data_IF_659180834108
#
_entry.id   IF_659180834108
#
_cell.length_a   1.000
_cell.length_b   1.000
_cell.length_c   1.000
_cell.angle_alpha   90.00
_cell.angle_beta   90.00
_cell.angle_gamma   90.00
#
_symmetry.space_group_name_H-M   'P 1'
#
loop_
_entity.id
_entity.type
_entity.pdbx_description
1 polymer ?
#
# COMPACT_ATOMS: atom_id res chain seq x y z
N UNK A 1 -7.50 -8.77 -10.14
CA UNK A 1 -7.15 -7.57 -10.87
C UNK A 1 -5.61 -7.40 -10.89
N UNK A 2 -4.47 -6.59 -10.43
CA UNK A 2 -3.68 -6.16 -9.98
C UNK A 2 -2.92 -7.46 -10.32
N UNK A 3 -3.01 -8.97 -10.13
CA UNK A 3 -1.95 -9.59 -10.72
C UNK A 3 -2.28 -9.49 -12.14
N UNK A 4 -3.09 -9.79 -12.45
CA UNK A 4 -3.79 -9.86 -13.83
C UNK A 4 -3.03 -9.02 -15.01
N UNK A 5 -2.88 -8.24 -14.64
CA UNK A 5 -1.85 -6.67 -15.30
C UNK A 5 -0.76 -7.11 -15.02
N UNK A 6 -0.25 -7.21 -13.66
CA UNK A 6 1.17 -7.39 -13.60
C UNK A 6 1.66 -8.62 -14.95
N UNK A 7 0.67 -10.13 -14.93
CA UNK A 7 1.15 -10.96 -15.94
C UNK A 7 1.05 -10.43 -16.87
N UNK A 8 0.44 -9.94 -17.51
CA UNK A 8 -0.05 -9.09 -18.76
C UNK A 8 1.10 -8.30 -19.18
N UNK A 9 1.45 -7.52 -18.21
CA UNK A 9 3.06 -6.77 -18.57
C UNK A 9 4.24 -7.49 -18.42
N UNK A 10 5.35 -7.17 -19.01
CA UNK A 10 6.23 -7.69 -19.34
C UNK A 10 6.86 -8.14 -17.42
N UNK A 11 8.01 -8.54 -17.46
CA UNK A 11 8.81 -8.79 -16.12
C UNK A 11 9.27 -7.35 -15.49
N UNK A 12 8.63 -6.93 -14.14
CA UNK A 12 9.51 -5.88 -13.74
C UNK A 12 9.69 -6.02 -12.03
N UNK A 13 10.43 -5.05 -11.99
CA UNK A 13 11.37 -5.14 -10.95
C UNK A 13 10.18 -5.64 -9.63
N UNK A 14 9.12 -4.91 -9.94
CA UNK A 14 8.24 -4.20 -8.65
C UNK A 14 7.67 -5.87 -8.52
N UNK A 15 7.55 -6.42 -9.20
CA UNK A 15 7.47 -7.83 -8.32
C UNK A 15 8.17 -8.74 -7.62
N UNK A 16 9.05 -8.55 -6.96
CA UNK A 16 10.05 -8.37 -6.08
C UNK A 16 9.12 -8.02 -4.96
N UNK A 17 8.70 -7.22 -4.94
CA UNK A 17 7.72 -6.35 -3.62
C UNK A 17 6.53 -7.04 -3.67
N UNK A 18 5.52 -7.88 -3.93
CA UNK A 18 4.73 -8.51 -3.81
C UNK A 18 4.45 -9.55 -2.57
N UNK A 19 5.26 -11.07 -2.79
CA UNK A 19 5.87 -11.88 -1.61
C UNK A 19 6.63 -11.29 -1.08
N UNK A 20 7.18 -10.15 -0.52
CA UNK A 20 7.55 -9.37 0.46
C UNK A 20 6.71 -8.54 1.35
N UNK A 21 5.71 -7.80 0.91
CA UNK A 21 4.19 -7.53 1.26
C UNK A 21 3.49 -8.54 1.48
N UNK A 22 3.66 -9.42 1.09
CA UNK A 22 2.43 -10.81 1.57
C UNK A 22 2.95 -11.59 2.65
N UNK A 23 4.04 -11.59 2.86
CA UNK A 23 4.68 -12.15 3.84
C UNK A 23 4.74 -11.14 5.12
N UNK A 24 4.63 -9.94 4.86
CA UNK A 24 4.89 -8.91 5.87
C UNK A 24 3.17 -8.30 6.20
N UNK A 25 2.12 -8.43 5.02
CA UNK A 25 0.80 -8.54 5.44
C UNK A 25 0.51 -9.71 6.67
N UNK A 26 0.99 -10.67 6.30
CA UNK A 26 0.89 -12.00 6.98
C UNK A 26 1.42 -11.93 8.58
N UNK A 27 2.61 -11.61 8.67
CA UNK A 27 3.19 -10.82 9.82
C UNK A 27 2.44 -10.42 10.71
N UNK A 28 1.67 -9.09 9.76
CA UNK A 28 1.11 -7.81 10.54
C UNK A 28 -0.58 -8.22 11.04
N UNK A 29 -1.07 -9.19 10.60
CA UNK A 29 -2.54 -10.10 10.60
C UNK A 29 -1.93 -10.85 11.96
N UNK A 30 -1.03 -11.57 12.44
CA UNK A 30 -0.52 -11.98 13.20
C UNK A 30 -0.12 -11.50 14.44
N UNK A 31 0.22 -10.09 14.64
CA UNK A 31 1.02 -9.20 15.05
C UNK A 31 2.32 -9.32 15.14
N UNK A 32 2.58 -10.07 14.02
CA UNK A 32 4.81 -10.44 14.67
C UNK A 32 5.09 -8.85 13.70
N UNK A 33 5.51 -7.58 14.68
CA UNK A 33 5.88 -6.36 14.58
C UNK A 33 7.24 -7.00 14.20
N UNK A 34 8.20 -7.64 14.52
CA UNK A 34 9.41 -7.49 14.15
C UNK A 34 9.39 -8.45 12.59
N UNK A 35 8.58 -8.94 12.50
CA UNK A 35 8.57 -9.75 11.42
C UNK A 35 7.99 -8.98 10.01
N UNK A 36 7.06 -8.18 10.63
CA UNK A 36 6.76 -7.08 9.43
C UNK A 36 7.62 -6.03 8.95
N UNK A 37 8.38 -5.98 10.07
CA UNK A 37 9.62 -5.07 9.77
C UNK A 37 10.63 -5.62 8.59
N UNK A 38 11.36 -7.03 9.26
CA UNK A 38 12.27 -7.73 8.18
C UNK A 38 11.33 -8.23 7.27
N UNK A 39 10.24 -8.02 7.05
CA UNK A 39 9.83 -8.38 5.34
C UNK A 39 9.90 -7.18 4.87
N UNK A 40 9.48 -5.97 4.83
CA UNK A 40 9.24 -5.05 4.44
C UNK A 40 11.09 -4.22 4.26
N UNK A 41 11.64 -4.33 4.83
CA UNK A 41 12.66 -3.67 4.53
C UNK A 41 13.89 -3.76 3.42
N UNK A 42 13.66 -5.20 2.96
CA UNK A 42 14.03 -5.10 1.46
C UNK A 42 13.39 -4.59 0.30
N UNK A 43 12.33 -3.68 0.88
CA UNK A 43 11.53 -3.26 -0.24
C UNK A 43 12.14 -1.82 -1.04
N UNK A 44 12.91 -1.39 0.12
CA UNK A 44 13.51 -0.09 -0.63
C UNK A 44 14.45 -0.33 -1.67
N UNK A 45 15.28 -1.56 -1.77
CA UNK A 45 16.09 -2.29 -2.76
C UNK A 45 15.05 -2.35 -4.10
N UNK A 46 13.93 -2.64 -4.51
CA UNK A 46 13.03 -3.11 -5.08
C UNK A 46 12.65 -1.83 -6.09
N UNK A 47 12.86 -0.72 -5.35
CA UNK A 47 12.10 -0.09 -6.42
C UNK A 47 12.24 1.27 -5.32
N UNK A 48 12.37 2.54 -6.55
CA UNK A 48 12.48 4.05 -5.55
C UNK A 48 11.43 4.85 -4.41
N UNK A 49 10.16 4.48 -5.04
CA UNK A 49 9.23 4.96 -4.13
C UNK A 49 8.67 3.76 -3.28
N UNK A 50 9.27 2.64 -3.06
CA UNK A 50 9.02 1.67 -2.21
C UNK A 50 9.41 2.22 -0.42
N UNK A 51 10.45 2.79 -0.49
CA UNK A 51 10.96 3.38 0.96
C UNK A 51 10.10 4.58 1.39
N UNK A 52 9.14 5.07 0.37
CA UNK A 52 7.75 5.78 1.08
C UNK A 52 6.56 4.73 1.93
N UNK A 53 6.62 3.49 1.16
CA UNK A 53 5.75 2.67 1.67
C UNK A 53 6.26 2.12 3.07
N UNK A 54 7.73 1.87 3.29
CA UNK A 54 7.87 1.25 4.12
C UNK A 54 8.31 1.85 5.45
N UNK A 55 8.15 3.65 4.67
CA UNK A 55 8.04 4.39 6.02
C UNK A 55 6.75 4.58 6.47
N UNK A 56 5.71 4.41 5.85
CA UNK A 56 3.80 4.38 6.12
C UNK A 56 3.72 2.48 7.03
N UNK A 57 4.49 1.64 6.69
CA UNK A 57 4.62 0.59 7.40
C UNK A 57 5.37 0.81 9.12
N UNK A 58 6.13 1.67 9.06
CA UNK A 58 6.37 1.87 10.27
C UNK A 58 5.75 3.01 11.03
N UNK A 59 4.69 3.71 10.29
CA UNK A 59 4.07 4.74 11.00
C UNK A 59 2.92 4.23 11.11
N UNK A 60 2.10 2.86 10.99
CA UNK A 60 0.96 2.21 10.80
C UNK A 60 1.64 1.57 12.33
N UNK A 61 2.83 0.98 12.03
CA UNK A 61 2.90 0.34 13.39
C UNK A 61 3.22 0.55 14.57
N UNK A 62 4.10 1.90 14.73
CA UNK A 62 4.16 2.87 16.02
C UNK A 62 2.99 3.27 16.21
N UNK A 63 1.45 3.53 15.34
CA UNK A 63 0.32 3.59 15.77
C UNK A 63 -0.38 2.89 16.56
N UNK A 64 -0.45 1.73 16.02
CA UNK A 64 -0.66 0.29 16.58
C UNK A 64 0.06 0.12 18.04
N UNK A 65 1.10 0.20 18.31
CA UNK A 65 2.33 0.02 19.51
C UNK A 65 1.88 1.76 20.13
N UNK A 66 1.45 2.62 20.19
CA UNK A 66 1.38 3.57 21.18
C UNK A 66 1.29 3.97 22.07
N UNK A 67 0.70 2.73 22.72
CA UNK A 67 0.47 2.03 24.18
C UNK A 67 1.44 1.75 24.99
N UNK A 68 3.08 1.17 24.16
CA UNK A 68 4.00 0.60 25.14
C UNK A 68 5.41 1.60 24.20
N UNK A 69 6.21 2.19 24.96
CA UNK A 69 7.61 2.84 24.40
C UNK A 69 8.04 2.05 23.19
N UNK A 70 8.49 0.83 23.34
CA UNK A 70 9.43 0.40 22.78
C UNK A 70 8.27 -0.33 21.21
N UNK A 71 7.38 -0.38 21.64
CA UNK A 71 6.46 -0.88 20.30
C UNK A 71 5.84 0.34 19.91
N UNK A 72 6.02 1.08 20.07
CA UNK A 72 6.27 2.73 19.33
C UNK A 72 7.54 3.39 19.07
N UNK A 73 8.49 3.18 19.49
CA UNK A 73 9.63 3.82 19.22
C UNK A 73 10.04 2.80 18.28
N UNK A 74 10.15 2.14 17.70
CA UNK A 74 11.34 0.86 16.64
C UNK A 74 10.54 1.53 15.60
N UNK A 75 9.18 0.97 15.07
CA UNK A 75 8.53 1.29 14.06
C UNK A 75 9.04 2.82 13.65
N UNK A 76 8.76 3.28 15.06
CA UNK A 76 9.12 4.79 14.75
C UNK A 76 11.05 5.20 13.54
N UNK A 77 11.91 4.18 13.91
CA UNK A 77 12.98 4.37 13.60
C UNK A 77 13.29 3.31 12.02
N UNK A 78 12.01 2.81 12.13
CA UNK A 78 11.86 1.67 10.99
C UNK A 78 11.32 3.04 10.06
N UNK A 79 10.17 3.46 10.15
CA UNK A 79 9.82 4.66 9.35
C UNK A 79 10.73 5.87 8.94
N UNK A 80 11.39 6.23 9.74
CA UNK A 80 12.31 7.81 9.49
C UNK A 80 13.83 6.66 8.63
N UNK A 81 13.54 5.57 8.75
CA UNK A 81 14.91 4.61 7.73
C UNK A 81 14.13 4.07 6.30
N UNK A 82 12.89 4.02 6.57
CA UNK A 82 12.72 4.01 4.81
C UNK A 82 12.31 5.55 4.01
N UNK A 83 11.54 6.51 4.50
CA UNK A 83 11.95 7.87 4.61
C UNK A 83 13.43 8.26 3.90
N UNK A 84 14.48 7.91 4.20
CA UNK A 84 16.20 8.05 4.73
C UNK A 84 16.40 7.29 3.43
N UNK A 85 15.72 5.97 3.57
CA UNK A 85 15.98 5.38 2.21
C UNK A 85 15.38 6.10 0.55
N UNK A 86 14.30 6.38 0.70
CA UNK A 86 13.59 6.94 -0.22
C UNK A 86 14.66 8.19 -0.70
N UNK A 87 14.78 9.59 0.21
CA UNK A 87 15.37 10.75 -0.33
C UNK A 87 16.97 10.10 -0.69
N UNK A 88 17.86 9.16 -0.14
CA UNK A 88 19.48 8.74 -0.51
C UNK A 88 18.94 7.98 -1.77
N UNK A 89 17.99 7.39 -1.82
CA UNK A 89 17.68 6.76 -3.74
C UNK A 89 17.27 7.93 -4.63
N UNK A 90 16.33 8.48 -4.60
CA UNK A 90 15.98 9.34 -5.38
C UNK A 90 17.42 11.11 -5.45
N UNK A 91 17.52 11.30 -4.80
CA UNK A 91 18.64 12.56 -4.69
C UNK A 91 19.73 12.48 -4.76
N UNK A 92 20.53 10.73 -4.62
CA UNK A 92 21.70 10.70 -4.38
C UNK A 92 21.76 9.64 -5.57
N UNK A 93 21.45 8.16 -5.25
CA UNK A 93 21.64 7.38 -5.87
C UNK A 93 21.26 7.38 -7.40
N UNK A 94 19.60 8.06 -7.65
CA UNK A 94 19.32 7.53 -8.86
C UNK A 94 20.36 8.98 -9.98
N UNK A 95 20.21 10.17 -9.55
CA UNK A 95 20.98 10.76 -10.11
C UNK A 95 22.39 10.94 -10.61
N UNK A 96 23.74 9.80 -10.06
CA UNK A 96 24.88 9.43 -9.58
C UNK A 96 25.12 8.21 -11.07
N UNK A 97 24.06 7.23 -11.14
CA UNK A 97 23.84 6.51 -11.78
C UNK A 97 23.09 6.59 -13.25
N UNK A 98 22.31 7.77 -13.65
CA UNK A 98 21.40 8.60 -14.33
C UNK A 98 22.23 9.16 -15.19
N UNK A 99 22.82 9.04 -16.84
CA UNK A 99 23.57 9.53 -17.32
C UNK A 99 22.99 11.30 -17.69
N UNK A 100 21.95 11.19 -17.44
CA UNK A 100 20.78 12.75 -17.59
C UNK A 100 21.41 13.32 -15.98
N UNK A 101 22.35 12.70 -14.89
CA UNK A 101 22.03 13.41 -13.80
C UNK A 101 20.80 14.21 -13.44
N UNK A 102 19.73 13.25 -13.46
CA UNK A 102 18.35 13.89 -12.83
C UNK A 102 17.23 12.42 -13.56
N UNK A 103 16.71 12.84 -12.10
CA UNK A 103 15.47 11.86 -11.97
C UNK A 103 13.88 11.82 -12.89
N UNK A 104 13.79 11.20 -13.61
CA UNK A 104 12.62 11.07 -14.80
C UNK A 104 11.42 11.66 -14.56
N UNK A 105 11.30 10.51 -13.20
CA UNK A 105 9.42 10.39 -12.59
C UNK A 105 9.78 11.70 -11.49
N UNK A 106 10.41 13.18 -11.66
CA UNK A 106 10.19 13.84 -10.55
C UNK A 106 8.72 14.43 -10.32
N UNK A 107 8.03 15.01 -9.68
CA UNK A 107 7.06 16.04 -9.33
C UNK A 107 7.20 17.01 -9.70
N UNK A 108 8.64 17.29 -10.21
CA UNK A 108 8.49 18.85 -10.68
C UNK A 108 8.15 18.96 -12.24
N UNK A 109 6.55 18.89 -12.46
CA UNK A 109 5.62 19.62 -13.38
C UNK A 109 6.07 19.56 -15.12
N UNK A 110 7.04 19.27 -15.71
CA UNK A 110 7.76 19.28 -16.88
C UNK A 110 6.81 18.55 -18.00
N UNK A 111 5.57 17.86 -17.20
CA UNK A 111 3.82 17.48 -18.09
C UNK A 111 3.34 18.67 -18.26
N UNK A 112 3.58 18.69 -20.14
CA UNK A 112 2.25 19.46 -20.73
C UNK A 112 1.21 19.89 -20.09
N UNK A 113 0.75 19.59 -18.82
CA UNK A 113 -0.52 19.79 -18.15
C UNK A 113 -0.16 21.09 -17.48
N UNK A 114 0.05 22.47 -17.98
CA UNK A 114 0.25 23.61 -18.11
C UNK A 114 -0.27 24.01 -15.94
N UNK A 115 -0.33 25.20 -15.68
CA UNK A 115 -0.86 25.68 -14.11
C UNK A 115 -2.16 24.80 -13.58
N UNK A 116 -2.34 23.39 -13.67
CA UNK A 116 -2.75 22.91 -12.73
C UNK A 116 -2.77 22.88 -11.26
N UNK A 117 -3.90 22.76 -10.65
CA UNK A 117 -3.31 23.05 -9.08
C UNK A 117 -3.35 21.27 -8.13
N UNK A 118 -2.48 21.10 -7.42
CA UNK A 118 -2.28 19.89 -6.72
C UNK A 118 -3.91 18.68 -6.50
N UNK A 119 -4.84 19.38 -6.34
CA UNK A 119 -6.27 19.05 -6.28
C UNK A 119 -6.47 18.74 -7.72
N UNK A 120 -6.57 19.60 -8.76
CA UNK A 120 -6.88 19.10 -9.44
C UNK A 120 -5.34 17.77 -10.65
N UNK A 121 -4.50 17.54 -10.11
CA UNK A 121 -3.62 16.72 -10.59
C UNK A 121 -4.17 15.25 -9.38
N UNK A 122 -4.57 15.38 -8.04
CA UNK A 122 -5.14 14.37 -7.49
C UNK A 122 -6.18 14.05 -7.87
N UNK A 123 -7.42 14.56 -8.90
CA UNK A 123 -8.76 13.77 -9.15
C UNK A 123 -8.73 13.65 -10.57
N UNK A 124 -7.93 14.64 -11.25
CA UNK A 124 -8.35 14.29 -12.39
C UNK A 124 -7.25 13.61 -13.44
N UNK A 125 -7.07 12.50 -14.36
CA UNK A 125 -8.53 12.43 -14.87
C UNK A 125 -9.63 11.42 -14.46
N UNK A 126 -10.68 11.25 -14.94
CA UNK A 126 -11.57 10.40 -14.68
C UNK A 126 -10.90 8.42 -14.05
N UNK A 127 -9.98 8.62 -14.54
CA UNK A 127 -9.40 7.09 -15.04
C UNK A 127 -9.05 6.99 -13.74
N UNK A 128 -8.76 8.08 -12.88
CA UNK A 128 -7.83 6.98 -11.25
C UNK A 128 -8.99 6.98 -10.52
N UNK A 129 -10.75 7.19 -10.77
CA UNK A 129 -11.82 6.40 -9.68
C UNK A 129 -11.70 5.39 -9.90
N UNK A 130 -11.53 4.74 -11.54
CA UNK A 130 -11.41 3.10 -11.28
C UNK A 130 -10.10 2.29 -10.52
N UNK A 131 -8.79 2.93 -10.32
CA UNK A 131 -8.47 2.62 -9.50
C UNK A 131 -8.74 2.67 -7.47
N UNK A 132 -9.53 3.52 -7.72
CA UNK A 132 -10.13 3.80 -5.91
C UNK A 132 -11.34 2.83 -5.86
N UNK A 133 -11.80 2.69 -7.01
CA UNK A 133 -13.34 1.55 -6.54
C UNK A 133 -12.21 0.40 -6.85
N UNK A 134 -11.13 0.28 -7.56
CA UNK A 134 -10.47 -1.44 -7.41
C UNK A 134 -9.99 -1.48 -5.57
N UNK A 135 -9.41 -0.39 -5.60
CA UNK A 135 -9.15 -0.38 -3.95
C UNK A 135 -9.36 -0.25 -3.03
N UNK A 136 -10.48 -0.03 -3.01
CA UNK A 136 -11.93 -0.25 -2.49
C UNK A 136 -12.69 -1.42 -2.16
N UNK A 137 -12.51 -2.30 -3.33
CA UNK A 137 -13.41 -3.62 -3.64
C UNK A 137 -12.36 -4.77 -3.13
N UNK A 138 -10.80 -4.04 -3.78
CA UNK A 138 -9.88 -5.54 -3.38
C UNK A 138 -9.66 -5.48 -1.82
N UNK A 139 -10.13 -4.04 -1.22
CA UNK A 139 -10.28 -4.62 0.50
C UNK A 139 -11.57 -5.04 1.16
N UNK A 140 -12.51 -5.57 0.40
CA UNK A 140 -13.84 -5.55 0.46
C UNK A 140 -14.52 -4.77 1.47
N UNK A 141 -14.05 -3.26 1.16
CA UNK A 141 -14.96 -2.32 1.88
C UNK A 141 -14.17 -2.01 3.30
N UNK A 142 -14.65 -3.71 4.14
CA UNK A 142 -13.90 -3.52 5.41
C UNK A 142 -13.23 -2.92 5.74
N UNK A 143 -11.87 -3.79 5.06
CA UNK A 143 -10.99 -3.83 5.14
C UNK A 143 -10.17 -2.58 5.55
N UNK A 144 -11.03 -1.45 4.88
CA UNK A 144 -10.52 0.01 5.24
C UNK A 144 -10.26 0.06 6.70
N UNK A 145 -11.01 -0.37 7.45
CA UNK A 145 -11.61 0.03 8.93
C UNK A 145 -9.76 -0.83 9.23
N UNK A 146 -8.71 -1.37 8.88
CA UNK A 146 -7.51 -1.80 9.16
C UNK A 146 -6.56 -0.66 8.94
N UNK A 147 -5.85 -0.09 10.15
CA UNK A 147 -4.49 0.72 9.61
C UNK A 147 -3.76 -0.10 8.97
N UNK A 148 -3.55 -0.93 8.48
CA UNK A 148 -2.86 -1.83 7.56
C UNK A 148 -3.27 -1.14 5.99
N UNK A 149 -4.62 -0.74 5.93
CA UNK A 149 -5.01 -0.27 4.90
C UNK A 149 -4.13 0.83 3.97
N UNK A 150 -3.90 1.58 5.29
CA UNK A 150 -3.39 2.78 5.06
C UNK A 150 -2.13 2.88 4.13
N UNK A 151 -1.29 1.95 4.16
CA UNK A 151 -0.06 1.64 3.72
C UNK A 151 -0.35 1.90 1.97
N UNK A 152 -0.80 1.76 1.69
CA UNK A 152 -1.33 1.87 0.35
C UNK A 152 -1.09 3.51 -0.37
N UNK A 153 -1.19 4.27 1.04
CA UNK A 153 -1.36 5.73 0.44
C UNK A 153 -0.11 6.60 0.03
N UNK A 154 0.80 6.04 0.09
CA UNK A 154 2.14 6.58 -0.77
C UNK A 154 2.01 6.57 -2.19
N UNK A 155 1.92 4.92 -2.00
CA UNK A 155 1.60 4.27 -3.81
C UNK A 155 0.70 5.09 -4.58
N UNK A 156 -0.59 5.10 -3.96
CA UNK A 156 -1.73 6.17 -4.32
C UNK A 156 -1.02 7.17 -4.38
N UNK A 157 -1.01 8.17 -3.70
CA UNK A 157 -0.62 9.50 -3.74
C UNK A 157 0.57 9.69 -4.73
N UNK A 158 2.03 9.09 -5.08
CA UNK A 158 2.77 9.27 -5.98
C UNK A 158 2.15 8.78 -7.18
N UNK A 159 1.43 8.00 -7.52
CA UNK A 159 0.98 7.88 -8.85
C UNK A 159 -0.11 8.92 -9.34
N UNK A 160 -0.57 9.54 -8.57
CA UNK A 160 -2.25 10.80 -8.20
C UNK A 160 -1.34 11.51 -8.76
N UNK A 161 -0.14 12.19 -8.37
CA UNK A 161 0.11 13.37 -8.04
C UNK A 161 1.44 13.27 -9.19
N UNK A 162 1.53 12.10 -9.97
CA UNK A 162 3.08 12.44 -11.33
C UNK A 162 1.93 12.39 -12.66
N UNK A 163 2.72 12.31 -13.50
CA UNK A 163 2.20 13.16 -15.03
C UNK A 163 1.49 12.00 -15.33
N UNK A 164 2.21 10.19 -14.98
CA UNK A 164 2.29 9.29 -16.28
C UNK A 164 1.30 8.84 -16.19
N UNK A 165 0.21 8.91 -17.56
CA UNK A 165 -1.32 8.20 -17.58
C UNK A 165 -1.00 6.91 -17.30
N UNK A 166 -0.59 6.01 -17.46
CA UNK A 166 -0.89 4.77 -17.31
C UNK A 166 -0.49 4.09 -15.69
N UNK A 167 -0.21 5.05 -15.09
CA UNK A 167 0.24 4.93 -13.42
C UNK A 167 -1.33 5.06 -13.26
N UNK A 168 -2.75 5.56 -13.70
CA UNK A 168 -3.79 5.67 -13.36
C UNK A 168 -4.80 4.09 -13.76
N UNK A 169 -3.99 3.65 -14.94
CA UNK A 169 -4.37 2.55 -15.42
C UNK A 169 -5.08 1.51 -14.51
N UNK A 170 -6.33 0.98 -14.24
CA UNK A 170 -6.27 -0.42 -13.60
C UNK A 170 -6.50 -1.43 -13.84
N UNK A 171 -6.72 -1.93 -15.11
CA UNK A 171 -6.38 -3.33 -16.41
C UNK A 171 -4.89 -3.64 -16.42
N UNK A 172 -4.21 -2.65 -16.76
CA UNK A 172 -3.22 -3.53 -17.74
C UNK A 172 -1.71 -3.35 -17.15
N UNK A 173 -1.48 -2.49 -16.46
CA UNK A 173 0.11 -2.43 -15.85
C UNK A 173 0.35 -2.90 -14.26
N UNK A 174 1.87 -3.44 -14.09
CA UNK A 174 1.66 -4.29 -13.07
C UNK A 174 2.08 -3.18 -11.92
N UNK A 175 1.68 -2.01 -11.95
CA UNK A 175 1.27 -0.86 -10.76
C UNK A 175 0.37 -1.50 -9.58
N UNK A 176 -0.20 -2.02 -9.78
CA UNK A 176 -1.59 -2.32 -9.01
C UNK A 176 -1.30 -4.03 -8.02
N UNK A 177 -0.27 -4.51 -8.96
CA UNK A 177 0.48 -6.02 -7.97
C UNK A 177 0.46 -5.81 -6.49
N UNK A 178 1.32 -4.86 -6.50
CA UNK A 178 1.61 -4.46 -4.81
C UNK A 178 0.43 -4.02 -3.63
N UNK A 179 -0.37 -3.66 -4.47
CA UNK A 179 -1.82 -3.27 -3.53
C UNK A 179 -2.58 -4.56 -3.09
N UNK A 180 -2.36 -5.75 -3.60
CA UNK A 180 -3.28 -6.87 -3.35
C UNK A 180 -3.01 -7.25 -2.39
N UNK A 181 -1.38 -7.62 -1.86
CA UNK A 181 -1.48 -8.23 -0.59
C UNK A 181 -1.51 -7.26 0.33
N UNK A 182 -1.59 -5.98 0.30
CA UNK A 182 -1.76 -5.12 1.42
C UNK A 182 -3.28 -5.01 1.72
N UNK A 183 -4.24 -4.99 0.50
CA UNK A 183 -5.34 -4.88 0.33
C UNK A 183 -6.18 -6.09 1.49
N UNK A 184 -5.51 -7.04 0.80
CA UNK A 184 -5.87 -8.88 1.52
C UNK A 184 -5.96 -8.73 2.70
N UNK A 185 -4.49 -8.22 3.06
CA UNK A 185 -3.79 -8.09 4.43
C UNK A 185 -4.79 -7.11 5.32
N UNK A 186 -5.12 -6.23 5.27
CA UNK A 186 -5.65 -5.19 5.63
C UNK A 186 -7.48 -5.96 5.94
N UNK A 187 -8.16 -6.41 5.14
CA UNK A 187 -9.40 -7.32 5.21
C UNK A 187 -9.12 -8.34 6.16
N UNK A 188 -8.02 -9.44 6.10
CA UNK A 188 -7.39 -10.29 6.91
C UNK A 188 -7.36 -10.22 8.37
N UNK A 189 -7.08 -8.20 8.11
CA UNK A 189 -6.94 -7.93 10.07
C UNK A 189 -8.08 -7.51 10.54
N UNK A 190 -8.74 -6.90 10.28
CA UNK A 190 -10.60 -6.82 10.49
C UNK A 190 -11.71 -8.27 10.79
N UNK A 191 -10.97 -8.93 9.86
CA UNK A 191 -11.50 -9.98 10.15
C UNK A 191 -11.35 -10.99 11.26
N UNK A 192 -9.87 -11.16 11.74
CA UNK A 192 -9.04 -11.74 12.49
C UNK A 192 -9.97 -10.77 13.93
N UNK A 193 -9.90 -9.68 13.95
CA UNK A 193 -10.40 -8.94 14.99
C UNK A 193 -11.63 -9.15 15.51
N UNK A 194 -12.33 -9.65 14.44
CA UNK A 194 -13.38 -9.41 14.23
C UNK A 194 -14.49 -10.71 15.18
N UNK A 195 -13.43 -11.80 14.94
CA UNK A 195 -13.92 -13.44 14.81
C UNK A 195 -12.67 -13.72 16.84
N UNK A 196 -12.06 -12.87 16.90
CA UNK A 196 -11.38 -12.93 18.51
C UNK A 196 -12.91 -11.59 19.43
N UNK A 197 -13.47 -10.97 18.95
CA UNK A 197 -14.55 -10.17 19.84
C UNK A 197 -15.83 -10.75 19.60
N UNK A 198 -16.01 -12.00 19.61
CA UNK A 198 -17.12 -12.76 19.86
C UNK A 198 -18.06 -12.74 20.67
N UNK A 199 -16.79 -12.54 21.87
CA UNK A 199 -17.21 -12.61 23.75
C UNK A 199 -17.86 -11.08 23.86
N UNK A 200 -17.64 -10.20 22.99
CA UNK A 200 -17.83 -8.35 23.41
C UNK A 200 -19.10 -8.20 22.78
N UNK A 201 -19.48 -7.17 23.40
CA UNK A 201 -20.80 -6.40 23.69
C UNK A 201 -21.00 -5.44 22.03
N UNK A 202 -19.92 -5.24 21.27
CA UNK A 202 -19.68 -5.01 20.52
C UNK A 202 -20.21 -5.36 19.03
N UNK A 203 -20.13 -6.83 18.86
CA UNK A 203 -20.86 -7.57 17.90
C UNK A 203 -22.48 -7.50 17.47
N UNK A 204 -23.22 -7.11 18.89
CA UNK A 204 -24.75 -6.72 18.77
C UNK A 204 -24.83 -5.82 17.21
N UNK A 205 -23.86 -4.71 17.27
CA UNK A 205 -24.54 -4.13 16.07
C UNK A 205 -24.17 -4.79 14.93
N UNK A 206 -23.30 -5.05 14.19
CA UNK A 206 -23.47 -5.98 13.30
C UNK A 206 -23.62 -7.38 12.40
N UNK A 207 -24.76 -7.62 13.60
CA UNK A 207 -25.15 -9.22 13.55
C UNK A 207 -25.90 -9.27 12.24
N UNK A 208 -26.56 -8.24 11.56
CA UNK A 208 -26.77 -8.40 10.50
C UNK A 208 -25.61 -9.79 9.48
N UNK A 209 -24.49 -9.07 9.78
CA UNK A 209 -23.46 -9.66 8.72
C UNK A 209 -22.90 -11.09 9.85
N UNK A 210 -23.78 -12.08 9.46
CA UNK A 210 -23.90 -13.37 10.29
C UNK A 210 -22.76 -14.32 9.95
N UNK A 211 -21.90 -15.07 10.90
CA UNK A 211 -20.31 -16.27 10.57
C UNK A 211 -20.55 -16.54 9.03
N UNK A 212 -21.91 -16.86 8.47
CA UNK A 212 -22.36 -17.62 7.25
C UNK A 212 -21.85 -16.84 6.31
N UNK A 213 -21.95 -15.21 6.49
CA UNK A 213 -21.85 -14.68 5.20
C UNK A 213 -20.19 -14.07 5.06
N UNK A 214 -19.38 -13.79 5.88
CA UNK A 214 -18.06 -13.43 6.37
C UNK A 214 -17.08 -13.82 5.52
N UNK A 215 -17.25 -15.39 5.47
CA UNK A 215 -16.47 -15.93 3.85
C UNK A 215 -16.71 -15.40 2.60
N UNK A 216 -18.56 -15.33 2.27
CA UNK A 216 -19.19 -14.95 1.21
C UNK A 216 -18.25 -13.37 0.84
N UNK A 217 -18.04 -12.33 1.68
CA UNK A 217 -17.76 -11.05 1.62
C UNK A 217 -15.76 -11.30 1.53
N UNK A 218 -15.21 -12.70 1.82
CA UNK A 218 -14.19 -12.55 1.50
C UNK A 218 -13.55 -13.32 0.34
N UNK A 219 -14.60 -14.31 0.14
CA UNK A 219 -15.00 -14.49 -1.36
C UNK A 219 -14.26 -13.79 -2.80
N UNK A 220 -15.78 -12.88 -2.43
CA UNK A 220 -16.02 -12.00 -3.39
C UNK A 220 -14.47 -10.75 -3.60
N UNK A 221 -14.05 -10.45 -2.27
CA UNK A 221 -12.84 -9.58 -2.45
C UNK A 221 -11.60 -10.37 -2.76
N UNK A 222 -11.72 -11.54 -2.96
CA UNK A 222 -10.61 -12.65 -3.61
C UNK A 222 -10.63 -12.84 -5.12
N UNK A 223 -12.21 -12.48 -5.67
CA UNK A 223 -12.48 -12.51 -6.76
C UNK A 223 -12.43 -11.32 -7.86
N UNK A 224 -12.15 -10.69 -7.11
CA UNK A 224 -11.83 -8.99 -7.83
C UNK A 224 -10.41 -8.69 -8.07
#
# INVERSE_FOLDING_TARGET
WGFQGAVASQFHEIAFAVPLLAWASAAFVEGRWVAVMAWSAPLVLVKEDLGLTVMMIGLVLAWRGRENEKSFTYPLFFAVFGLLAFFVTVKLLLPAFNASGTWAYSLDGSSNRGDVTLIERALWPAQKYGVIAMVILGAGIIGMASPWFWVIMPTIAWRFLGSVDYYWDWKHWHYNAILIPILLGALLDVHRRWSSQEDSSISRGWGWVTSTQRPLVATIALAL
#
